data_IF_261235313392
#
_entry.id   IF_261235313392
#
_cell.length_a   1.000
_cell.length_b   1.000
_cell.length_c   1.000
_cell.angle_alpha   90.00
_cell.angle_beta   90.00
_cell.angle_gamma   90.00
#
_symmetry.space_group_name_H-M   'P 1'
#
loop_
_entity.id
_entity.type
_entity.pdbx_description
1 polymer ?
#
# COMPACT_ATOMS: atom_id res chain seq x y z
N UNK A 1 57.47 -39.61 -5.08
CA UNK A 1 56.22 -39.96 -4.59
C UNK A 1 55.16 -39.17 -4.67
N UNK A 2 54.77 -38.81 -5.66
CA UNK A 2 53.87 -37.82 -5.42
C UNK A 2 52.48 -37.51 -4.84
N UNK A 3 52.30 -36.75 -3.73
CA UNK A 3 51.12 -37.15 -3.11
C UNK A 3 50.08 -36.34 -3.57
N UNK A 4 48.84 -36.79 -3.95
CA UNK A 4 47.87 -36.21 -4.62
C UNK A 4 46.91 -35.63 -3.92
N UNK A 5 46.79 -34.51 -3.38
CA UNK A 5 45.54 -33.80 -2.33
C UNK A 5 44.87 -33.75 -3.22
N UNK A 6 43.27 -34.53 -2.76
CA UNK A 6 41.75 -34.48 -3.04
C UNK A 6 41.17 -33.62 -2.37
N UNK A 7 40.94 -32.68 -2.93
CA UNK A 7 39.90 -31.37 -2.28
C UNK A 7 38.62 -31.93 -2.35
N UNK A 8 37.79 -32.08 -1.49
CA UNK A 8 36.30 -33.14 -1.86
C UNK A 8 35.57 -31.98 -1.28
N UNK A 9 34.92 -30.77 -2.16
CA UNK A 9 34.21 -29.97 -1.82
C UNK A 9 32.80 -29.99 -1.71
N UNK A 10 32.54 -30.66 -0.55
CA UNK A 10 31.38 -30.63 0.46
C UNK A 10 30.27 -29.24 -0.64
N UNK A 11 29.35 -29.55 -1.51
CA UNK A 11 28.16 -28.50 -1.99
C UNK A 11 27.41 -28.80 -0.92
N UNK A 12 27.25 -27.28 0.34
CA UNK A 12 26.29 -27.42 1.36
C UNK A 12 24.85 -26.38 0.48
N UNK A 13 23.73 -27.50 0.12
CA UNK A 13 22.65 -26.54 -0.72
C UNK A 13 21.94 -26.59 1.42
N UNK A 14 21.66 -25.05 1.34
CA UNK A 14 21.13 -25.03 1.89
C UNK A 14 19.76 -24.56 1.59
N UNK A 15 18.78 -25.06 2.05
CA UNK A 15 17.45 -25.12 1.65
C UNK A 15 17.11 -23.66 2.40
N UNK A 16 16.68 -22.57 1.46
CA UNK A 16 16.51 -21.30 1.67
C UNK A 16 15.21 -21.24 2.04
N UNK A 17 14.47 -21.95 3.44
CA UNK A 17 12.98 -21.24 3.79
C UNK A 17 13.02 -20.21 3.72
N UNK A 18 11.81 -19.55 2.45
CA UNK A 18 10.94 -18.58 1.81
C UNK A 18 10.14 -18.56 3.38
N UNK A 19 10.11 -17.91 4.10
CA UNK A 19 9.46 -17.55 4.95
C UNK A 19 8.21 -16.60 3.78
N UNK A 20 6.80 -17.51 3.83
CA UNK A 20 6.04 -16.47 3.03
C UNK A 20 5.77 -15.48 4.00
N UNK A 21 5.80 -14.41 2.82
CA UNK A 21 5.54 -12.34 4.01
C UNK A 21 4.06 -12.62 4.35
N UNK A 22 4.30 -12.20 5.90
CA UNK A 22 2.43 -12.35 6.09
C UNK A 22 2.03 -11.07 6.01
N UNK A 23 0.60 -11.07 5.85
CA UNK A 23 -0.16 -9.47 5.81
C UNK A 23 -0.06 -8.97 6.92
N UNK A 24 0.60 -7.24 6.96
CA UNK A 24 0.67 -6.48 7.71
C UNK A 24 -0.57 -5.55 7.71
N UNK A 25 -0.54 -5.15 8.85
CA UNK A 25 -2.13 -3.96 9.21
C UNK A 25 -1.74 -3.32 9.78
N UNK A 26 -2.04 -1.49 9.54
CA UNK A 26 -1.48 -0.62 9.79
C UNK A 26 -2.84 0.02 10.51
N UNK A 27 -3.13 0.32 11.65
CA UNK A 27 -4.05 1.49 11.96
C UNK A 27 -3.78 2.54 12.23
N UNK A 28 -4.53 3.59 11.36
CA UNK A 28 -3.99 5.13 12.03
C UNK A 28 -5.14 5.74 12.34
N UNK A 29 -5.98 5.24 13.35
CA UNK A 29 -7.08 6.07 13.46
C UNK A 29 -8.51 6.36 12.98
N UNK A 30 -9.45 6.18 13.51
CA UNK A 30 -10.86 6.23 12.71
C UNK A 30 -11.05 5.32 11.86
N UNK A 31 -11.58 4.89 10.27
CA UNK A 31 -11.59 4.18 9.85
C UNK A 31 -10.35 4.11 8.41
N UNK A 32 -9.02 5.24 9.16
CA UNK A 32 -7.90 4.96 8.24
C UNK A 32 -6.95 3.35 8.78
N UNK A 33 -6.97 2.55 7.71
CA UNK A 33 -6.34 1.19 7.40
C UNK A 33 -5.06 1.59 6.54
N UNK A 34 -3.85 0.65 6.42
CA UNK A 34 -2.81 0.82 5.61
C UNK A 34 -2.83 -1.03 5.76
N UNK A 35 -2.89 -1.88 4.58
CA UNK A 35 -2.88 -3.36 4.28
C UNK A 35 -1.11 -3.56 3.78
N UNK A 36 -0.55 -4.37 3.58
CA UNK A 36 0.74 -5.11 3.23
C UNK A 36 0.37 -6.49 3.06
N UNK A 37 0.24 -6.46 1.72
CA UNK A 37 0.66 -7.87 1.36
C UNK A 37 1.23 -8.73 1.54
N UNK A 38 1.28 -10.01 1.27
CA UNK A 38 2.55 -10.86 1.35
C UNK A 38 3.27 -10.85 0.15
N UNK A 39 3.18 -9.99 -0.53
CA UNK A 39 3.74 -9.77 -2.24
C UNK A 39 4.14 -8.63 -2.15
N UNK A 40 3.95 -7.64 -1.38
CA UNK A 40 4.48 -6.34 -1.16
C UNK A 40 3.72 -5.50 -1.38
N UNK A 41 1.86 -6.03 -1.91
CA UNK A 41 1.71 -4.53 -2.25
C UNK A 41 0.80 -3.60 -1.24
N UNK A 42 0.49 -2.68 -1.44
CA UNK A 42 0.34 -1.25 -0.31
C UNK A 42 -1.26 -1.18 -0.87
N UNK A 43 -2.27 -1.21 0.16
CA UNK A 43 -3.53 -0.73 0.01
C UNK A 43 -3.49 0.08 1.14
N UNK A 44 -4.30 0.94 0.54
CA UNK A 44 -4.91 2.13 2.07
C UNK A 44 -6.87 2.13 2.35
N UNK A 45 -7.42 1.78 3.04
CA UNK A 45 -8.34 2.05 3.35
C UNK A 45 -8.73 3.48 3.85
N UNK A 46 -9.97 3.96 3.71
CA UNK A 46 -10.12 5.20 3.91
C UNK A 46 -9.51 6.19 4.79
N UNK A 47 -8.22 6.75 3.90
CA UNK A 47 -7.10 7.13 4.45
C UNK A 47 -7.23 8.96 4.81
N UNK A 48 -7.75 8.80 5.74
CA UNK A 48 -7.24 10.23 7.20
C UNK A 48 -6.03 9.96 7.52
N UNK A 49 -5.47 9.96 6.88
CA UNK A 49 -3.86 9.62 7.76
C UNK A 49 -3.74 11.18 8.91
N UNK A 50 -3.73 11.69 8.05
CA UNK A 50 -4.07 13.27 9.77
C UNK A 50 -5.15 13.39 10.79
N UNK A 51 -6.22 11.97 10.33
CA UNK A 51 -7.00 12.41 12.01
C UNK A 51 -6.48 12.77 13.32
N UNK A 52 -7.34 13.22 14.06
CA UNK A 52 -6.72 13.76 15.30
C UNK A 52 -6.62 12.61 16.09
N UNK A 53 -6.68 11.12 16.11
CA UNK A 53 -6.15 9.63 16.76
C UNK A 53 -4.83 9.35 16.22
N UNK A 54 -4.46 10.05 14.95
CA UNK A 54 -3.06 9.99 14.51
C UNK A 54 -2.01 11.01 15.22
N UNK A 55 -1.35 10.89 16.16
CA UNK A 55 0.04 11.74 16.77
C UNK A 55 0.66 12.29 15.58
N UNK A 56 0.88 11.32 14.59
CA UNK A 56 1.97 11.26 13.54
C UNK A 56 1.74 12.02 12.08
N UNK A 57 0.39 12.18 11.85
CA UNK A 57 -0.40 12.02 10.92
C UNK A 57 0.41 12.87 9.27
N UNK A 58 1.37 13.98 9.77
CA UNK A 58 2.03 14.27 8.77
C UNK A 58 3.58 13.63 8.50
N UNK A 59 3.60 13.29 9.74
CA UNK A 59 4.90 12.12 9.55
C UNK A 59 4.63 10.67 8.51
N UNK A 60 3.72 9.96 9.17
CA UNK A 60 3.04 9.02 8.13
C UNK A 60 2.32 9.44 6.48
N UNK A 61 2.00 10.62 6.45
CA UNK A 61 1.39 11.01 5.23
C UNK A 61 2.54 11.11 4.75
N UNK A 62 3.95 11.29 4.50
CA UNK A 62 4.45 11.76 3.83
C UNK A 62 5.79 10.66 3.90
N UNK A 63 5.44 9.61 4.43
CA UNK A 63 6.09 8.56 4.43
C UNK A 63 5.68 7.48 3.54
N UNK A 64 4.42 7.53 3.29
CA UNK A 64 3.52 6.54 2.02
C UNK A 64 4.53 6.85 0.45
N UNK A 65 5.32 6.25 -0.17
CA UNK A 65 6.40 6.65 -0.92
C UNK A 65 4.92 5.95 -2.05
N UNK A 66 5.14 4.44 -1.74
CA UNK A 66 4.20 3.63 -2.64
C UNK A 66 2.77 3.31 -2.18
N UNK A 67 1.79 3.03 -2.93
CA UNK A 67 0.33 2.64 -2.71
C UNK A 67 0.06 2.19 -4.30
N UNK A 68 -0.36 1.31 -4.33
CA UNK A 68 -1.07 0.33 -5.41
C UNK A 68 -2.67 0.79 -5.34
N UNK A 69 -3.09 0.47 -4.03
CA UNK A 69 -4.78 1.00 -4.02
C UNK A 69 -5.23 1.93 -2.96
N UNK A 70 -6.38 2.82 -3.27
CA UNK A 70 -7.04 3.73 -2.37
C UNK A 70 -8.49 3.07 -2.23
N UNK A 71 -8.83 2.57 -0.88
CA UNK A 71 -10.59 2.07 -0.97
C UNK A 71 -11.17 2.80 -0.16
N UNK A 72 -12.25 3.53 -0.86
CA UNK A 72 -13.45 4.50 -0.17
C UNK A 72 -14.39 4.02 0.13
N UNK A 73 -14.58 3.64 1.30
CA UNK A 73 -16.06 2.98 1.70
C UNK A 73 -17.11 3.72 1.11
N UNK A 74 -17.16 4.90 1.77
CA UNK A 74 -17.86 6.33 1.38
C UNK A 74 -17.41 7.65 0.90
N UNK A 75 -18.35 8.62 1.10
CA UNK A 75 -18.34 10.12 0.47
C UNK A 75 -17.95 10.99 1.67
N UNK A 76 -18.37 10.19 2.89
CA UNK A 76 -17.50 11.47 3.86
C UNK A 76 -15.97 12.19 3.60
N UNK A 77 -16.40 13.18 4.66
CA UNK A 77 -14.75 13.44 4.12
C UNK A 77 -13.85 13.05 4.55
N UNK A 78 -14.24 12.45 6.60
CA UNK A 78 -13.03 11.63 7.17
C UNK A 78 -12.73 10.42 6.55
N UNK A 79 -13.52 9.67 5.36
CA UNK A 79 -13.35 8.86 5.24
C UNK A 79 -12.54 8.64 3.42
N UNK A 80 -12.84 10.21 2.82
CA UNK A 80 -12.11 10.51 1.44
C UNK A 80 -10.62 10.89 1.92
N UNK A 81 -10.77 11.83 2.99
CA UNK A 81 -9.44 11.94 3.85
C UNK A 81 -8.13 12.44 2.92
N UNK A 82 -6.88 11.81 3.02
CA UNK A 82 -6.06 12.32 2.56
C UNK A 82 -5.98 11.60 1.09
N UNK A 83 -7.02 10.64 0.40
CA UNK A 83 -6.71 10.16 -0.27
C UNK A 83 -6.45 10.84 -1.86
N UNK A 84 -6.87 11.61 -2.24
CA UNK A 84 -6.38 12.91 -3.20
C UNK A 84 -5.15 13.07 -3.32
N UNK A 85 -4.26 13.52 -2.54
CA UNK A 85 -3.02 14.10 -2.03
C UNK A 85 -2.16 12.61 -2.45
N UNK A 86 -2.45 11.45 -1.42
CA UNK A 86 -1.88 10.36 -1.62
C UNK A 86 -1.95 9.90 -3.48
N UNK A 87 -3.06 9.93 -4.43
CA UNK A 87 -3.20 9.14 -4.92
C UNK A 87 -2.06 9.78 -6.38
N UNK A 88 -2.34 11.52 -6.04
CA UNK A 88 -1.27 12.56 -6.58
C UNK A 88 0.04 11.84 -6.47
N UNK A 89 0.75 11.30 -5.31
CA UNK A 89 1.98 11.26 -5.36
C UNK A 89 2.75 9.78 -5.40
N UNK A 90 1.30 9.38 -5.16
CA UNK A 90 2.06 7.56 -5.23
C UNK A 90 1.56 6.86 -6.79
N UNK A 91 0.42 7.22 -7.32
CA UNK A 91 -0.27 7.04 -8.42
C UNK A 91 -0.75 6.03 -7.97
N UNK A 92 -1.79 5.60 -7.20
CA UNK A 92 -2.34 4.98 -6.22
C UNK A 92 -3.83 4.50 -7.60
N UNK A 93 -4.75 3.34 -7.65
CA UNK A 93 -5.70 3.80 -8.49
C UNK A 93 -6.67 3.53 -7.12
N UNK A 94 -8.18 4.27 -7.23
CA UNK A 94 -8.66 4.12 -7.01
C UNK A 94 -9.82 3.14 -6.92
N UNK A 95 -10.20 2.72 -5.91
CA UNK A 95 -11.36 1.70 -5.69
C UNK A 95 -12.67 2.30 -4.84
N UNK A 96 -13.62 2.65 -5.23
CA UNK A 96 -15.20 3.20 -4.68
C UNK A 96 -16.23 1.87 -5.57
N UNK A 97 -17.54 3.44 -4.87
CA UNK A 97 -18.82 2.78 -5.69
C UNK A 97 -18.65 3.52 -7.33
N UNK A 98 -19.28 4.06 -8.16
CA UNK A 98 -19.02 4.50 -9.43
C UNK A 98 -19.56 5.89 -9.28
N UNK A 99 -20.28 6.42 -8.55
CA UNK A 99 -20.89 7.89 -7.82
C UNK A 99 -19.83 8.43 -7.48
N UNK A 100 -19.62 7.83 -6.43
CA UNK A 100 -18.24 8.57 -5.96
C UNK A 100 -16.64 8.93 -6.26
N UNK A 101 -16.51 7.41 -7.44
CA UNK A 101 -15.40 7.90 -8.25
C UNK A 101 -15.80 8.82 -9.35
N UNK A 102 -16.57 9.08 -9.66
CA UNK A 102 -16.93 9.90 -10.21
C UNK A 102 -17.07 11.60 -10.11
N UNK A 103 -17.45 11.30 -9.00
CA UNK A 103 -17.26 12.62 -7.72
C UNK A 103 -15.88 13.27 -7.35
N UNK A 104 -15.14 12.26 -6.85
CA UNK A 104 -13.76 12.20 -6.42
C UNK A 104 -12.79 12.89 -7.92
N UNK A 105 -12.93 12.52 -8.87
CA UNK A 105 -12.29 13.00 -10.28
C UNK A 105 -13.09 14.11 -10.59
N UNK A 106 -14.26 14.33 -10.77
CA UNK A 106 -14.90 16.07 -11.40
C UNK A 106 -15.38 16.59 -9.74
N UNK A 107 -14.71 16.79 -8.64
CA UNK A 107 -14.68 17.64 -7.55
C UNK A 107 -13.68 17.79 -6.34
N UNK A 108 -13.10 16.75 -6.42
CA UNK A 108 -12.14 16.42 -5.95
C UNK A 108 -10.52 16.51 -5.63
N UNK A 109 -10.92 16.54 -7.66
CA UNK A 109 -9.09 16.59 -8.09
C UNK A 109 -8.71 15.22 -7.95
N UNK A 110 -9.28 14.10 -7.85
CA UNK A 110 -8.44 12.57 -8.22
C UNK A 110 -8.25 12.48 -9.69
N UNK A 111 -6.99 12.30 -10.06
CA UNK A 111 -6.36 11.94 -11.44
C UNK A 111 -7.46 10.86 -11.79
N UNK A 112 -7.88 11.30 -13.21
CA UNK A 112 -8.66 10.48 -13.48
C UNK A 112 -8.15 9.40 -14.81
N UNK A 113 -7.31 9.12 -14.63
CA UNK A 113 -5.83 8.09 -15.41
C UNK A 113 -6.10 6.74 -14.29
N UNK A 114 -6.68 7.17 -12.80
CA UNK A 114 -5.86 6.44 -11.56
C UNK A 114 -7.80 6.28 -11.02
N UNK A 115 -8.64 6.28 -11.39
CA UNK A 115 -10.01 6.33 -11.56
C UNK A 115 -10.83 5.91 -12.29
N UNK A 116 -10.95 4.61 -12.63
CA UNK A 116 -11.33 3.82 -13.61
C UNK A 116 -11.39 2.34 -13.33
N UNK A 117 -12.04 1.28 -13.36
CA UNK A 117 -11.90 -0.28 -13.61
C UNK A 117 -11.27 -0.71 -15.19
N UNK A 118 -10.44 -0.98 -15.06
CA UNK A 118 -9.82 -1.90 -16.38
C UNK A 118 -10.62 -3.10 -16.51
N UNK A 119 -12.35 -2.98 -17.13
CA UNK A 119 -13.46 -3.70 -17.42
C UNK A 119 -13.98 -3.91 -18.51
#
# INVERSE_FOLDING_TARGET
MKALLVLVFSLLVTSTSVSAAQTELTWYGHSAFKLTTPTGKVLLIDPWITNPANKNGKADLAALKHVDLILISHGHFDHVGDAVAIAKTTGAKLVSTFDLGNALVTYAGYPKAQAGFDT
#
